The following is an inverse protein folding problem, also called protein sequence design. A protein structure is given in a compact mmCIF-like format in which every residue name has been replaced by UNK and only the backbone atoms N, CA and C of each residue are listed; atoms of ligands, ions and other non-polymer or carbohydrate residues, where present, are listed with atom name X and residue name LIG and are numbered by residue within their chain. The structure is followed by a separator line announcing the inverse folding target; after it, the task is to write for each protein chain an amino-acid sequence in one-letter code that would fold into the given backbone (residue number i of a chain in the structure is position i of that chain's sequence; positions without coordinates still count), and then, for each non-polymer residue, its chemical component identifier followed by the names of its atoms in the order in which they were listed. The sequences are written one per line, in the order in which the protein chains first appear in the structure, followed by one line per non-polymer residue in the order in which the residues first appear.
data_IF_770337755995
#
_entry.id   IF_770337755995
#
_cell.length_a   1.000
_cell.length_b   1.000
_cell.length_c   1.000
_cell.angle_alpha   90.00
_cell.angle_beta   90.00
_cell.angle_gamma   90.00
#
_symmetry.space_group_name_H-M   'P 1'
#
loop_
_entity.id
_entity.type
_entity.pdbx_description
1 polymer ?
#
# COMPACT_ATOMS: atom_id res chain seq x y z
N UNK A 1 6.66 -8.11 14.66
CA UNK A 1 7.24 -6.63 15.31
C UNK A 1 5.99 -7.01 16.17
N UNK A 2 4.68 -7.00 16.28
CA UNK A 2 3.58 -6.88 17.05
C UNK A 2 3.97 -7.80 18.35
N UNK A 3 4.81 -8.84 18.13
CA UNK A 3 4.85 -9.95 19.38
C UNK A 3 6.09 -9.47 19.89
N UNK A 4 6.73 -8.71 19.30
CA UNK A 4 8.39 -7.68 20.39
C UNK A 4 7.87 -6.97 20.96
N UNK A 5 6.87 -6.17 20.94
CA UNK A 5 5.61 -4.91 21.42
C UNK A 5 5.14 -5.39 22.09
N UNK A 6 3.84 -5.62 21.63
CA UNK A 6 3.01 -6.45 22.98
C UNK A 6 2.92 -7.50 22.97
N UNK A 7 4.17 -8.64 23.24
CA UNK A 7 4.06 -9.97 24.03
C UNK A 7 3.54 -10.71 23.23
N UNK A 8 2.15 -10.48 22.24
CA UNK A 8 1.79 -11.43 21.28
C UNK A 8 1.39 -11.13 20.46
N UNK A 9 1.01 -12.16 18.99
CA UNK A 9 1.02 -11.41 17.73
C UNK A 9 -0.63 -11.98 17.59
N UNK A 10 -2.04 -11.05 16.77
CA UNK A 10 -2.97 -11.39 16.30
C UNK A 10 -2.99 -12.46 15.38
N UNK A 11 -4.11 -12.84 14.72
CA UNK A 11 -4.32 -13.34 13.57
C UNK A 11 -4.50 -12.28 12.24
N UNK A 12 -5.01 -11.29 12.68
CA UNK A 12 -5.49 -10.56 11.92
C UNK A 12 -3.92 -9.70 11.44
N UNK A 13 -3.28 -9.58 12.74
CA UNK A 13 -1.84 -8.37 12.26
C UNK A 13 -0.88 -9.38 11.73
N UNK A 14 -0.83 -10.56 11.94
CA UNK A 14 -0.09 -11.74 11.02
C UNK A 14 -0.34 -11.15 9.60
N UNK A 15 -1.87 -11.70 9.32
CA UNK A 15 -2.23 -11.49 7.86
C UNK A 15 -1.81 -10.14 7.29
N UNK A 16 -2.25 -9.04 8.20
CA UNK A 16 -1.71 -7.58 7.71
C UNK A 16 -0.41 -7.84 7.33
N UNK A 17 0.67 -7.91 8.30
CA UNK A 17 1.36 -7.92 7.39
C UNK A 17 2.25 -8.97 6.85
N UNK A 18 1.85 -10.04 6.31
CA UNK A 18 2.04 -11.29 5.08
C UNK A 18 1.36 -9.91 3.76
N UNK A 19 0.59 -9.78 3.87
CA UNK A 19 -0.22 -8.56 2.69
C UNK A 19 0.47 -7.29 2.43
N UNK A 20 0.90 -6.54 3.89
CA UNK A 20 2.00 -5.85 3.60
C UNK A 20 3.31 -6.01 2.76
N UNK A 21 3.55 -6.76 3.04
CA UNK A 21 4.88 -7.29 2.42
C UNK A 21 5.12 -8.22 0.94
N UNK A 22 3.49 -8.46 0.48
CA UNK A 22 3.05 -8.91 -0.77
C UNK A 22 2.98 -7.53 -1.48
N UNK A 23 2.24 -6.63 -0.65
CA UNK A 23 1.93 -5.11 -1.75
C UNK A 23 3.51 -4.51 -2.00
N UNK A 24 4.39 -4.60 -0.95
CA UNK A 24 5.80 -4.21 -1.38
C UNK A 24 6.49 -4.67 -2.20
N UNK A 25 6.21 -6.40 -2.16
CA UNK A 25 7.05 -6.85 -3.65
C UNK A 25 6.47 -6.46 -4.81
N UNK A 26 5.36 -6.39 -4.53
CA UNK A 26 4.35 -6.14 -6.32
C UNK A 26 4.93 -5.23 -7.46
N UNK A 27 5.39 -3.80 -7.08
CA UNK A 27 6.25 -3.86 -8.07
C UNK A 27 7.59 -4.00 -8.13
N UNK A 28 8.21 -4.68 -7.27
CA UNK A 28 9.12 -5.27 -7.92
C UNK A 28 9.21 -6.59 -8.48
N UNK A 29 8.07 -7.26 -8.43
CA UNK A 29 7.74 -8.54 -9.49
C UNK A 29 8.88 -8.25 -10.62
N UNK A 30 9.62 -9.43 -10.85
CA UNK A 30 9.96 -9.50 -12.56
C UNK A 30 11.56 -8.49 -12.53
N UNK A 31 11.84 -7.92 -11.39
CA UNK A 31 12.77 -6.62 -11.69
C UNK A 31 13.63 -7.25 -10.65
N UNK A 32 13.63 -7.74 -9.83
CA UNK A 32 14.33 -8.23 -8.61
C UNK A 32 14.40 -9.61 -8.19
N UNK A 33 15.65 -10.13 -7.82
CA UNK A 33 15.95 -11.84 -7.40
C UNK A 33 14.99 -12.28 -6.30
N UNK A 34 14.70 -13.48 -6.10
CA UNK A 34 14.19 -13.50 -5.24
C UNK A 34 14.57 -13.22 -4.16
N UNK A 35 15.98 -13.27 -3.49
CA UNK A 35 16.26 -12.87 -2.28
C UNK A 35 15.96 -11.68 -2.01
N UNK A 36 16.32 -10.41 -3.17
CA UNK A 36 15.75 -9.32 -2.69
C UNK A 36 14.38 -8.83 -2.62
N UNK A 37 13.57 -9.53 -3.34
CA UNK A 37 11.62 -9.87 -3.12
C UNK A 37 11.61 -10.18 -1.66
N UNK A 38 12.31 -10.91 -0.85
CA UNK A 38 12.21 -11.46 0.25
C UNK A 38 12.57 -9.90 1.05
N UNK A 39 13.65 -8.91 0.95
CA UNK A 39 14.70 -8.47 1.63
C UNK A 39 13.07 -7.17 1.76
N UNK A 40 13.12 -6.90 0.56
CA UNK A 40 11.68 -5.62 0.29
C UNK A 40 10.54 -6.35 1.38
N UNK A 41 9.60 -7.17 1.30
CA UNK A 41 8.66 -8.01 1.34
C UNK A 41 8.72 -7.57 2.98
N UNK A 42 10.07 -7.75 3.84
CA UNK A 42 10.15 -7.66 5.41
C UNK A 42 10.56 -6.12 6.04
N UNK A 43 11.51 -5.34 4.72
CA UNK A 43 11.16 -3.99 5.11
C UNK A 43 10.26 -3.25 5.21
N UNK A 44 8.70 -3.25 4.26
CA UNK A 44 7.58 -2.90 3.71
C UNK A 44 6.70 -3.31 4.57
N UNK A 45 6.81 -4.66 5.36
CA UNK A 45 6.04 -4.92 6.51
C UNK A 45 6.23 -4.06 7.83
N UNK A 46 7.14 -3.91 7.92
CA UNK A 46 7.48 -3.33 9.13
C UNK A 46 7.32 -1.62 9.51
N UNK A 47 7.41 -0.97 7.80
CA UNK A 47 7.15 0.14 7.57
C UNK A 47 5.60 0.37 7.99
N UNK A 48 5.27 -0.92 7.14
CA UNK A 48 3.86 -0.65 7.57
C UNK A 48 2.74 -0.71 8.57
N UNK A 49 3.67 -1.49 9.34
CA UNK A 49 3.38 -1.58 11.08
C UNK A 49 2.85 -0.76 11.54
N UNK A 50 4.46 0.36 11.85
CA UNK A 50 4.61 1.53 12.18
C UNK A 50 3.66 2.58 11.69
N UNK A 51 3.23 2.68 10.27
CA UNK A 51 2.20 3.35 9.86
C UNK A 51 0.75 3.47 10.03
N UNK A 52 0.30 2.24 10.67
CA UNK A 52 -0.75 1.81 11.18
C UNK A 52 -0.96 1.98 12.23
N UNK A 53 -0.14 2.26 13.37
CA UNK A 53 0.31 2.77 14.75
C UNK A 53 0.13 4.02 14.34
N UNK A 54 0.71 4.89 13.30
CA UNK A 54 0.70 6.22 13.11
C UNK A 54 -0.49 6.53 13.22
N UNK A 55 -1.09 5.74 12.36
CA UNK A 55 -2.47 6.32 11.28
C UNK A 55 -4.04 5.78 12.59
N UNK A 56 -3.30 5.24 13.53
CA UNK A 56 -4.41 5.24 14.63
C UNK A 56 -3.95 6.05 15.95
N UNK A 57 -2.59 6.55 16.25
CA UNK A 57 -2.30 7.67 17.19
C UNK A 57 -3.11 8.85 16.42
N UNK A 58 -3.21 9.10 15.15
CA UNK A 58 -3.98 10.49 14.00
C UNK A 58 -4.83 10.57 13.89
N UNK A 59 -5.61 9.49 14.73
CA UNK A 59 -7.43 9.25 14.12
C UNK A 59 -7.95 9.38 13.26
N UNK A 60 -6.88 8.70 11.89
CA UNK A 60 -7.48 9.05 10.47
C UNK A 60 -8.40 7.70 10.36
N UNK A 61 -9.29 8.16 9.64
CA UNK A 61 -10.51 7.20 9.30
C UNK A 61 -10.02 6.24 8.07
N UNK A 62 -9.51 5.00 8.12
CA UNK A 62 -9.45 4.25 7.33
C UNK A 62 -9.59 2.91 8.14
N UNK A 63 -10.71 2.32 8.34
CA UNK A 63 -10.41 0.60 8.87
C UNK A 63 -10.21 -0.14 8.62
N UNK A 64 -9.82 -0.06 7.77
CA UNK A 64 -9.13 -1.31 6.78
C UNK A 64 -7.60 -1.10 6.93
N UNK A 65 -6.75 0.15 6.75
CA UNK A 65 -5.58 -0.03 7.03
C UNK A 65 -4.76 0.18 5.62
N UNK A 66 -6.31 0.66 4.73
CA UNK A 66 -5.63 0.45 3.07
C UNK A 66 -4.82 1.73 3.08
N UNK A 67 -4.49 2.55 3.53
CA UNK A 67 -3.49 3.63 3.18
C UNK A 67 -2.37 3.40 3.77
N UNK A 68 -2.35 3.25 4.90
CA UNK A 68 -0.84 2.65 5.40
C UNK A 68 -0.40 1.41 4.43
N UNK A 69 -1.08 0.23 4.59
CA UNK A 69 -0.98 -1.41 4.02
C UNK A 69 -0.40 -0.64 2.00
N UNK A 70 -1.44 0.04 1.19
CA UNK A 70 -1.24 0.10 0.09
C UNK A 70 -0.39 1.48 -0.32
N UNK A 71 -0.95 2.52 0.00
CA UNK A 71 -0.19 3.53 -0.21
C UNK A 71 1.47 3.85 0.52
N UNK A 72 0.94 3.86 1.25
CA UNK A 72 2.73 3.14 2.21
C UNK A 72 3.13 2.57 1.86
N UNK A 73 3.00 1.09 1.55
CA UNK A 73 3.89 0.18 1.26
C UNK A 73 3.71 -0.06 -0.03
N UNK A 74 3.11 0.34 -1.62
CA UNK A 74 3.33 0.44 -2.53
C UNK A 74 4.29 1.66 -2.87
N UNK A 75 4.58 2.41 -2.14
CA UNK A 75 5.42 3.49 -2.50
C UNK A 75 6.89 2.91 -1.90
N UNK A 76 6.95 2.69 -0.77
CA UNK A 76 8.29 1.61 -0.47
C UNK A 76 8.60 0.69 -1.51
N UNK A 77 7.70 -0.40 -1.98
CA UNK A 77 8.16 -1.32 -2.60
C UNK A 77 8.80 -0.73 -4.03
N UNK A 78 8.06 0.37 -4.43
CA UNK A 78 8.48 1.18 -5.75
C UNK A 78 9.84 1.55 -5.61
N UNK A 79 10.31 2.53 -4.49
CA UNK A 79 11.58 2.74 -4.31
C UNK A 79 12.36 1.98 -4.16
N UNK A 80 12.19 0.71 -2.83
CA UNK A 80 12.93 -0.63 -3.29
C UNK A 80 13.33 -1.17 -4.41
N UNK A 81 12.35 -1.00 -5.30
CA UNK A 81 12.76 -1.77 -6.52
C UNK A 81 13.68 -1.30 -7.50
N UNK A 82 13.97 0.37 -7.18
CA UNK A 82 14.77 0.73 -7.90
C UNK A 82 15.69 0.47 -6.92
N UNK A 83 16.47 0.41 -6.33
CA UNK A 83 17.06 -0.02 -5.11
C UNK A 83 18.10 -1.65 -5.54
N UNK A 84 17.14 -2.56 -5.33
CA UNK A 84 17.09 -4.03 -5.63
C UNK A 84 16.85 -4.55 -6.60
N UNK A 85 16.77 -3.76 -7.95
CA UNK A 85 16.95 -4.20 -9.39
C UNK A 85 18.00 -4.65 -9.79
N UNK A 86 17.50 -5.98 -10.62
CA UNK A 86 18.83 -6.72 -11.22
C UNK A 86 18.66 -6.76 -13.04
N UNK A 87 20.35 -5.97 -13.37
CA UNK A 87 20.39 -6.22 -14.82
C UNK A 87 20.00 -7.32 -15.66
N UNK A 88 20.39 -8.03 -15.07
CA UNK A 88 20.27 -9.29 -15.70
C UNK A 88 18.82 -9.78 -15.87
N UNK A 89 17.83 -9.70 -15.04
CA UNK A 89 16.73 -10.22 -15.20
C UNK A 89 15.96 -9.33 -16.01
N UNK A 90 16.76 -8.20 -15.41
CA UNK A 90 15.60 -6.61 -16.76
C UNK A 90 16.50 -6.34 -17.56
N UNK A 91 17.26 -7.27 -18.38
CA UNK A 91 18.08 -6.92 -19.78
C UNK A 91 17.22 -6.77 -21.06
N UNK A 92 16.05 -6.78 -21.00
CA UNK A 92 15.27 -6.87 -21.73
C UNK A 92 14.28 -5.33 -22.05
N UNK A 93 14.33 -4.73 -20.64
CA UNK A 93 13.61 -3.70 -20.23
C UNK A 93 14.43 -2.32 -20.50
N UNK A 94 13.41 -1.22 -20.61
CA UNK A 94 14.34 -0.04 -20.81
C UNK A 94 15.08 0.66 -19.54
N UNK A 95 14.35 0.23 -18.59
CA UNK A 95 15.26 0.10 -17.38
C UNK A 95 16.55 -0.22 -16.49
N UNK A 96 16.70 -1.05 -17.96
CA UNK A 96 18.11 -1.72 -17.65
C UNK A 96 19.38 -0.99 -18.31
N UNK A 97 18.87 -0.33 -19.27
CA UNK A 97 19.67 1.08 -20.03
C UNK A 97 19.70 2.20 -18.57
N UNK A 98 19.20 2.78 -18.24
CA UNK A 98 18.64 3.82 -17.36
C UNK A 98 19.93 3.27 -16.14
N UNK A 99 19.94 1.58 -15.65
CA UNK A 99 20.78 1.27 -14.50
C UNK A 99 21.66 1.24 -14.90
N UNK A 100 22.36 0.72 -16.30
CA UNK A 100 23.52 0.51 -16.76
C UNK A 100 24.26 2.09 -17.24
N UNK A 101 23.62 2.72 -17.62
CA UNK A 101 24.42 4.01 -18.12
C UNK A 101 24.20 5.06 -17.85
N UNK A 102 23.06 5.30 -16.46
CA UNK A 102 22.84 6.43 -15.88
C UNK A 102 23.27 5.94 -14.44
N UNK A 103 23.08 5.03 -13.88
CA UNK A 103 23.46 4.43 -12.29
C UNK A 103 22.04 4.10 -11.65
N UNK A 104 22.37 3.65 -10.66
CA UNK A 104 21.04 3.06 -9.44
C UNK A 104 20.43 4.13 -9.07
N UNK A 105 20.88 5.40 -8.53
CA UNK A 105 20.73 6.68 -8.29
C UNK A 105 19.27 7.24 -9.07
N UNK A 106 19.66 7.39 -10.18
CA UNK A 106 18.91 7.66 -11.60
C UNK A 106 17.35 6.65 -11.76
N UNK A 107 17.81 5.44 -11.45
CA UNK A 107 16.02 4.54 -11.41
C UNK A 107 15.50 4.62 -10.20
N UNK A 108 16.22 5.13 -8.83
CA UNK A 108 15.64 5.52 -8.00
C UNK A 108 14.99 6.95 -8.17
N UNK A 109 15.17 7.96 -8.56
CA UNK A 109 14.58 9.27 -8.81
C UNK A 109 13.61 8.83 -10.10
N UNK A 110 13.71 8.23 -10.84
CA UNK A 110 12.64 7.98 -11.56
C UNK A 110 11.28 7.25 -11.04
N UNK A 111 11.72 6.21 -10.23
CA UNK A 111 10.64 5.61 -9.24
C UNK A 111 10.20 6.46 -8.31
N UNK A 112 10.60 7.95 -7.75
CA UNK A 112 10.24 8.60 -7.17
C UNK A 112 9.44 9.57 -7.67
N UNK A 113 9.58 10.04 -8.99
CA UNK A 113 8.66 10.32 -10.33
C UNK A 113 7.31 9.97 -10.46
N UNK A 114 8.11 8.57 -10.59
CA UNK A 114 6.72 7.95 -11.13
C UNK A 114 5.63 7.82 -9.79
N UNK A 115 5.98 7.82 -8.41
CA UNK A 115 5.06 7.51 -7.84
C UNK A 115 4.83 9.01 -7.23
N UNK A 116 5.09 10.01 -7.61
CA UNK A 116 4.64 11.75 -7.38
C UNK A 116 3.59 11.59 -8.38
N UNK A 117 3.71 11.70 -9.46
CA UNK A 117 2.67 11.27 -10.53
C UNK A 117 1.60 10.29 -10.23
N UNK A 118 2.24 9.56 -9.79
CA UNK A 118 0.32 8.28 -9.29
C UNK A 118 0.18 8.76 -8.20
N UNK A 119 0.55 9.58 -7.02
CA UNK A 119 -0.78 10.24 -5.82
C UNK A 119 -0.85 11.20 -6.66
N UNK A 120 -0.74 11.94 -7.40
CA UNK A 120 -1.00 13.08 -8.46
C UNK A 120 -1.95 13.22 -8.96
N UNK A 121 -2.47 11.56 -9.94
CA UNK A 121 -3.42 11.38 -10.94
C UNK A 121 -4.81 10.86 -10.08
N UNK A 122 -4.18 9.92 -8.76
CA UNK A 122 -4.84 9.39 -7.88
C UNK A 122 -5.56 10.35 -7.13
N UNK A 123 -5.03 11.39 -6.61
CA UNK A 123 -6.00 12.66 -5.74
C UNK A 123 -6.59 13.40 -6.58
N UNK A 124 -6.04 13.64 -8.09
CA UNK A 124 -7.35 14.15 -8.72
C UNK A 124 -8.68 13.55 -9.46
N UNK A 125 -8.18 12.50 -9.83
CA UNK A 125 -9.14 11.50 -10.20
C UNK A 125 -10.22 11.26 -9.27
N UNK A 126 -9.87 10.64 -7.85
CA UNK A 126 -10.76 10.19 -6.31
C UNK A 126 -11.56 11.75 -6.18
N UNK A 127 -10.37 13.27 -6.28
CA UNK A 127 -11.51 14.41 -5.87
C UNK A 127 -12.66 14.59 -7.21
N UNK A 128 -12.05 14.64 -8.37
CA UNK A 128 -13.06 14.47 -9.71
C UNK A 128 -14.12 13.64 -9.59
N UNK A 129 -13.91 12.29 -9.24
CA UNK A 129 -15.46 11.28 -8.86
C UNK A 129 -15.80 11.37 -8.10
N UNK A 130 -15.61 11.68 -6.87
CA UNK A 130 -16.11 12.18 -6.03
C UNK A 130 -16.92 12.84 -5.46
N UNK A 131 -16.58 14.68 -6.18
CA UNK A 131 -17.08 15.72 -6.19
C UNK A 131 -18.49 15.75 -7.70
N UNK A 132 -18.52 14.79 -8.54
CA UNK A 132 -19.14 14.75 -9.40
C UNK A 132 -20.46 13.62 -8.77
N UNK A 133 -20.19 12.32 -8.33
CA UNK A 133 -21.41 11.93 -7.32
C UNK A 133 -21.68 12.38 -6.19
N UNK A 134 -21.32 13.33 -5.57
CA UNK A 134 -21.67 13.83 -4.23
C UNK A 134 -23.26 14.96 -5.09
N UNK A 135 -22.21 15.23 -6.69
CA UNK A 135 -23.53 16.41 -7.06
C UNK A 135 -25.01 15.71 -7.49
N UNK A 136 -24.42 14.64 -7.65
CA UNK A 136 -25.64 13.55 -8.80
C UNK A 136 -26.29 12.78 -7.60
N UNK A 137 -26.04 13.46 -6.13
CA UNK A 137 -27.03 13.36 -4.82
C UNK A 137 -26.74 11.39 -4.42
N UNK A 138 -25.20 11.43 -4.60
CA UNK A 138 -24.90 9.92 -4.05
C UNK A 138 -24.25 10.09 -2.75
N UNK A 139 -24.79 9.55 -1.64
CA UNK A 139 -24.16 9.72 -0.29
C UNK A 139 -22.95 8.50 -0.11
N UNK A 140 -21.58 9.28 0.32
CA UNK A 140 -20.70 8.64 0.44
C UNK A 140 -20.63 7.39 1.74
N UNK A 141 -21.41 8.38 2.69
CA UNK A 141 -21.46 7.76 4.09
C UNK A 141 -22.84 7.69 4.74
N UNK A 142 -22.94 6.90 5.03
CA UNK A 142 -24.31 6.00 5.87
C UNK A 142 -24.90 6.82 6.96
N UNK A 143 -25.88 7.22 7.49
CA UNK A 143 -26.20 7.43 9.15
C UNK A 143 -25.02 6.92 10.09
N UNK A 144 -24.65 7.88 11.23
CA UNK A 144 -24.08 7.34 12.03
C UNK A 144 -24.66 6.07 12.62
N UNK A 145 -26.39 6.01 12.73
CA UNK A 145 -27.25 4.93 13.43
C UNK A 145 -26.99 3.49 12.46
N UNK A 146 -26.63 4.12 11.54
CA UNK A 146 -26.71 2.67 10.64
C UNK A 146 -25.19 2.33 10.78
N UNK A 147 -24.34 3.08 10.96
CA UNK A 147 -22.68 2.46 11.47
C UNK A 147 -22.46 1.96 12.30
N UNK A 148 -23.40 2.26 13.81
CA UNK A 148 -23.49 1.51 14.77
C UNK A 148 -24.12 0.47 14.60
N UNK A 149 -25.14 0.17 13.69
CA UNK A 149 -25.53 -1.06 13.59
C UNK A 149 -24.91 -2.32 12.88
N UNK A 150 -24.07 -1.75 12.10
CA UNK A 150 -23.08 -2.81 11.75
C UNK A 150 -23.99 -2.63 9.87
N UNK A 151 -22.87 -2.05 9.06
CA UNK A 151 -23.40 -1.91 7.54
C UNK A 151 -23.32 -3.19 6.62
N UNK A 152 -23.16 -4.63 7.20
CA UNK A 152 -23.28 -5.75 6.57
C UNK A 152 -24.70 -6.00 6.76
N UNK A 153 -25.20 -5.52 8.23
CA UNK A 153 -26.74 -5.88 8.70
C UNK A 153 -27.55 -4.78 7.07
N UNK A 154 -27.11 -3.78 7.47
CA UNK A 154 -28.28 -2.40 7.50
C UNK A 154 -27.95 -2.49 5.36
N UNK A 155 -26.74 -2.80 4.63
CA UNK A 155 -26.28 -2.35 3.35
C UNK A 155 -26.81 -3.96 2.54
N UNK A 156 -26.47 -5.18 3.04
CA UNK A 156 -26.06 -6.29 2.45
C UNK A 156 -27.71 -7.76 3.32
N UNK A 157 -28.25 -7.23 4.57
CA UNK A 157 -29.30 -8.08 5.12
C UNK A 157 -28.61 -8.90 5.81
N UNK A 158 -26.88 -9.36 6.20
CA UNK A 158 -26.55 -10.26 6.53
C UNK A 158 -25.50 -9.92 7.32
N UNK A 159 -25.84 -11.05 8.35
CA UNK A 159 -24.29 -11.03 9.57
C UNK A 159 -22.96 -11.98 8.92
N UNK A 160 -21.89 -11.15 9.28
CA UNK A 160 -20.71 -11.78 9.18
C UNK A 160 -20.28 -12.92 9.98
N UNK A 161 -20.97 -12.95 11.46
CA UNK A 161 -20.48 -13.65 12.52
C UNK A 161 -21.79 -14.05 12.94
N UNK A 162 -22.25 -15.22 13.27
CA UNK A 162 -23.80 -15.65 14.02
C UNK A 162 -23.28 -15.92 15.37
#
# INVERSE_FOLDING_TARGET
VEYFREGKSSVVGMATGAIAGLVGVTPAAGFVTPASGMIIGLITSVICYCSIKLKNHLEFDDSLDTFAVHGVGGTIGALLTGVFANSDLISSHPASQVLIEEGRFALIFGQLEAVLVAYGLSAFGTILIALTLQKSGVNFRVSKDDESKGLDIIEHGEESYQ
#
